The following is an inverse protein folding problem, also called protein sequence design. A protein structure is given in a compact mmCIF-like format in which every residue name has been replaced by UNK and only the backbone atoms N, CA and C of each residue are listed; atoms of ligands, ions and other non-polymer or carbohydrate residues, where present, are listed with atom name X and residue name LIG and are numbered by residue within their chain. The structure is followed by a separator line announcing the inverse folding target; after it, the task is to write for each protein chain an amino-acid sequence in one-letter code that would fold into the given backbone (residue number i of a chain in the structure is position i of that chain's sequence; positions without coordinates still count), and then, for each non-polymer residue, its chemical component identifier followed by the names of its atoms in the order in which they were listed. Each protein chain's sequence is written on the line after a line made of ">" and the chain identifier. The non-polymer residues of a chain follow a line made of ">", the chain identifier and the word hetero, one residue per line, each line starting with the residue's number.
data_IF_572650345533
#
_entry.id   IF_572650345533
#
_cell.length_a   1.000
_cell.length_b   1.000
_cell.length_c   1.000
_cell.angle_alpha   90.00
_cell.angle_beta   90.00
_cell.angle_gamma   90.00
#
_symmetry.space_group_name_H-M   'P 1'
#
loop_
_entity.id
_entity.type
_entity.pdbx_description
1 polymer ?
#
# COMPACT_ATOMS: atom_id res chain seq x y z
N UNK A 1 -21.18 39.73 -21.34
CA UNK A 1 -22.49 38.94 -20.96
C UNK A 1 -22.32 37.72 -22.34
N UNK A 2 -22.07 37.76 -23.52
CA UNK A 2 -21.83 36.50 -24.55
C UNK A 2 -20.64 35.58 -24.22
N UNK A 3 -19.59 36.06 -23.47
CA UNK A 3 -18.55 34.99 -23.24
C UNK A 3 -18.45 34.64 -21.76
N UNK A 4 -19.10 35.18 -20.64
CA UNK A 4 -19.88 34.48 -19.61
C UNK A 4 -20.88 33.59 -19.69
N UNK A 5 -21.82 33.52 -20.70
CA UNK A 5 -22.44 32.50 -20.79
C UNK A 5 -21.72 31.50 -21.49
N UNK A 6 -21.20 31.68 -22.54
CA UNK A 6 -19.97 30.27 -22.36
C UNK A 6 -18.90 29.65 -22.03
N UNK A 7 -18.67 30.50 -20.72
CA UNK A 7 -17.67 29.78 -19.51
C UNK A 7 -18.93 28.75 -19.08
N UNK A 8 -19.77 30.00 -18.53
CA UNK A 8 -20.76 28.49 -17.81
C UNK A 8 -21.15 26.98 -18.32
N UNK A 9 -21.49 27.59 -19.91
CA UNK A 9 -21.79 26.47 -20.62
C UNK A 9 -20.55 25.07 -20.09
N UNK A 10 -19.17 25.68 -20.91
CA UNK A 10 -18.26 25.21 -20.36
C UNK A 10 -17.89 24.24 -19.12
N UNK A 11 -18.42 24.97 -18.01
CA UNK A 11 -17.75 24.67 -16.97
C UNK A 11 -19.51 23.38 -16.80
N UNK A 12 -20.40 23.75 -17.12
CA UNK A 12 -21.41 22.82 -16.45
C UNK A 12 -21.09 21.70 -17.66
N UNK A 13 -20.51 21.45 -18.81
CA UNK A 13 -20.21 20.56 -19.94
C UNK A 13 -18.77 19.74 -18.99
N UNK A 14 -18.08 20.15 -18.50
CA UNK A 14 -16.95 19.83 -17.79
C UNK A 14 -17.44 19.02 -16.60
N UNK A 15 -18.06 19.39 -15.45
CA UNK A 15 -18.70 18.78 -14.83
C UNK A 15 -19.45 17.95 -15.01
N UNK A 16 -20.88 17.57 -15.80
CA UNK A 16 -21.36 16.54 -15.65
C UNK A 16 -20.20 15.44 -16.83
N UNK A 17 -19.70 15.72 -17.25
CA UNK A 17 -17.93 15.00 -17.80
C UNK A 17 -17.24 14.37 -16.61
N UNK A 18 -16.95 14.99 -15.62
CA UNK A 18 -16.18 14.28 -14.29
C UNK A 18 -16.54 13.66 -13.62
N UNK A 19 -18.29 14.43 -13.61
CA UNK A 19 -19.23 13.07 -12.72
C UNK A 19 -19.14 11.97 -13.46
N UNK A 20 -19.53 11.76 -14.64
CA UNK A 20 -19.29 10.12 -15.49
C UNK A 20 -17.97 9.84 -15.42
N UNK A 21 -16.82 10.24 -15.12
CA UNK A 21 -15.90 9.84 -15.13
C UNK A 21 -15.43 9.24 -13.42
N UNK A 22 -15.69 10.00 -12.72
CA UNK A 22 -16.08 9.64 -11.07
C UNK A 22 -17.01 8.18 -11.11
N UNK A 23 -17.74 8.46 -11.52
CA UNK A 23 -18.60 6.88 -11.92
C UNK A 23 -17.81 5.93 -12.52
N UNK A 24 -17.29 5.85 -13.49
CA UNK A 24 -16.39 4.88 -13.99
C UNK A 24 -15.45 4.10 -13.27
N UNK A 25 -14.61 5.15 -12.98
CA UNK A 25 -13.56 4.66 -12.13
C UNK A 25 -14.17 4.44 -10.36
N UNK A 26 -15.09 4.54 -9.97
CA UNK A 26 -15.67 4.13 -8.62
C UNK A 26 -14.28 4.66 -7.28
N UNK A 27 -13.92 3.20 -6.90
CA UNK A 27 -13.11 3.13 -5.71
C UNK A 27 -11.54 3.54 -6.69
N UNK A 28 -11.11 2.90 -7.97
CA UNK A 28 -10.31 2.97 -8.88
C UNK A 28 -9.37 4.59 -9.10
N UNK A 29 -8.29 4.96 -9.27
CA UNK A 29 -7.65 5.77 -9.39
C UNK A 29 -7.58 6.52 -11.37
N UNK A 30 -8.07 5.63 -11.92
CA UNK A 30 -7.58 5.46 -13.11
C UNK A 30 -8.52 4.12 -13.78
N UNK A 31 -8.56 4.73 -15.40
CA UNK A 31 -9.38 3.57 -15.96
C UNK A 31 -8.99 4.04 -17.66
N UNK A 32 -8.64 2.97 -18.43
CA UNK A 32 -8.68 2.78 -20.18
C UNK A 32 -9.98 4.09 -20.14
N UNK A 33 -9.44 4.40 -21.30
CA UNK A 33 -10.55 5.36 -22.22
C UNK A 33 -11.89 3.87 -23.13
N UNK A 34 -10.60 3.42 -24.07
CA UNK A 34 -11.82 2.03 -24.94
C UNK A 34 -11.60 0.84 -23.62
N UNK A 35 -11.48 0.40 -22.47
CA UNK A 35 -11.55 -0.60 -21.72
C UNK A 35 -11.98 -0.29 -20.53
N UNK A 36 -13.07 0.32 -19.60
CA UNK A 36 -13.01 0.78 -18.69
C UNK A 36 -12.96 0.29 -17.24
N UNK A 37 -12.64 -1.21 -17.77
CA UNK A 37 -12.36 -2.33 -16.43
C UNK A 37 -11.12 -2.27 -16.03
N UNK A 38 -9.82 -2.00 -17.47
CA UNK A 38 -8.63 -2.25 -17.31
C UNK A 38 -8.28 -0.46 -16.42
N UNK A 39 -6.80 -0.77 -15.63
CA UNK A 39 -6.34 -0.04 -15.10
C UNK A 39 -4.85 0.83 -15.66
N UNK A 40 -4.74 1.87 -14.97
CA UNK A 40 -3.20 2.05 -15.60
C UNK A 40 -1.86 1.95 -14.60
N UNK A 41 -1.17 0.80 -15.45
CA UNK A 41 -0.06 0.11 -14.31
C UNK A 41 1.08 0.11 -14.91
N UNK A 42 2.21 0.57 -14.14
CA UNK A 42 3.55 -0.10 -14.23
C UNK A 42 3.51 -1.29 -15.32
N UNK A 43 3.87 -1.56 -16.64
CA UNK A 43 3.94 -2.58 -16.86
C UNK A 43 5.46 -3.33 -16.77
N UNK A 44 6.01 -4.57 -16.77
CA UNK A 44 7.17 -5.13 -16.70
C UNK A 44 7.97 -4.93 -17.56
N UNK A 45 7.24 -5.23 -18.87
CA UNK A 45 7.88 -4.36 -20.36
C UNK A 45 7.83 -2.83 -20.59
N UNK A 46 8.78 -2.27 -19.81
CA UNK A 46 9.08 -1.04 -19.84
C UNK A 46 10.51 -0.77 -21.09
N UNK A 47 10.18 -0.88 -22.44
CA UNK A 47 10.76 -0.62 -23.22
C UNK A 47 11.75 0.65 -23.42
N UNK A 48 11.15 1.24 -23.07
CA UNK A 48 11.62 3.09 -23.24
C UNK A 48 11.76 3.47 -21.79
N UNK A 49 11.67 2.68 -20.95
CA UNK A 49 12.46 3.19 -19.31
C UNK A 49 11.90 4.16 -19.22
N UNK A 50 10.71 4.67 -19.51
CA UNK A 50 10.57 6.00 -19.41
C UNK A 50 9.30 5.83 -17.76
N UNK A 51 8.82 4.41 -17.68
CA UNK A 51 8.29 4.72 -16.31
C UNK A 51 6.21 4.48 -17.04
N UNK A 52 6.10 4.57 -18.22
CA UNK A 52 5.19 4.67 -18.90
C UNK A 52 4.21 3.51 -18.53
N UNK A 53 2.81 4.21 -17.59
CA UNK A 53 1.61 3.36 -17.08
C UNK A 53 0.98 2.98 -18.88
N UNK A 54 0.59 2.09 -18.55
CA UNK A 54 -0.06 0.79 -19.79
C UNK A 54 -1.59 0.81 -18.85
N UNK A 55 -2.84 0.79 -19.99
CA UNK A 55 -3.99 0.01 -19.33
C UNK A 55 -3.44 -1.43 -19.17
N UNK A 56 -4.17 -2.14 -18.28
CA UNK A 56 -4.27 -3.83 -17.88
C UNK A 56 -4.40 -3.84 -17.19
N UNK A 57 -4.24 -5.70 -16.27
CA UNK A 57 -5.02 -5.98 -15.31
C UNK A 57 -3.59 -6.86 -14.52
N UNK A 58 -4.21 -6.90 -13.52
CA UNK A 58 -3.10 -7.37 -12.80
C UNK A 58 -3.75 -9.50 -12.31
N UNK A 59 -2.66 -10.21 -13.21
CA UNK A 59 -3.18 -11.60 -13.00
C UNK A 59 -2.53 -12.15 -11.42
N UNK A 60 -3.48 -13.14 -11.32
CA UNK A 60 -2.90 -13.35 -9.98
C UNK A 60 -3.17 -14.91 -9.99
N UNK A 61 -2.30 -15.87 -9.75
CA UNK A 61 -2.33 -17.38 -10.28
C UNK A 61 -2.02 -17.80 -8.73
N UNK A 62 -2.50 -18.88 -8.07
CA UNK A 62 -2.19 -19.66 -7.26
C UNK A 62 -2.05 -21.20 -7.84
N UNK A 63 -0.66 -21.80 -6.94
CA UNK A 63 -0.16 -23.21 -7.65
C UNK A 63 0.06 -24.09 -6.38
N UNK A 64 0.52 -25.06 -6.61
CA UNK A 64 0.87 -26.22 -6.04
C UNK A 64 1.49 -27.46 -6.92
N UNK A 65 2.27 -28.09 -6.03
CA UNK A 65 2.70 -29.57 -6.92
C UNK A 65 2.82 -29.15 -8.64
N UNK A 66 3.56 -28.20 -8.68
CA UNK A 66 3.10 -27.53 -10.14
C UNK A 66 1.33 -27.63 -11.50
N UNK A 67 0.35 -27.77 -10.49
CA UNK A 67 -0.45 -27.15 -10.67
C UNK A 67 -0.97 -26.23 -10.41
N UNK A 68 -2.07 -25.80 -11.50
CA UNK A 68 -2.60 -24.16 -11.04
C UNK A 68 -3.74 -24.54 -10.32
N UNK A 69 -4.48 -23.97 -9.03
CA UNK A 69 -5.30 -24.30 -8.31
C UNK A 69 -6.82 -23.28 -8.16
N UNK A 70 -6.21 -22.17 -8.75
CA UNK A 70 -7.29 -21.02 -8.95
C UNK A 70 -6.45 -19.66 -9.41
N UNK A 71 -6.73 -19.10 -10.12
CA UNK A 71 -6.60 -17.91 -10.74
C UNK A 71 -7.75 -16.19 -10.46
N UNK A 72 -7.33 -15.39 -10.56
CA UNK A 72 -7.99 -13.71 -10.45
C UNK A 72 -7.49 -12.61 -11.54
N UNK A 73 -8.98 -12.02 -11.97
CA UNK A 73 -8.19 -11.36 -12.40
C UNK A 73 -8.46 -9.70 -12.13
N UNK A 74 -7.38 -9.06 -11.79
CA UNK A 74 -7.92 -7.40 -10.65
C UNK A 74 -7.29 -6.23 -11.39
N UNK A 75 -8.04 -5.43 -11.33
CA UNK A 75 -8.04 -4.33 -11.95
C UNK A 75 -6.90 -3.08 -10.80
N UNK A 76 -6.19 -3.93 -9.92
CA UNK A 76 -5.06 -3.22 -9.19
C UNK A 76 -4.00 -2.94 -9.53
N UNK A 77 -3.34 -1.98 -9.62
CA UNK A 77 -2.06 -1.64 -10.02
C UNK A 77 -0.82 -2.79 -9.31
N UNK A 78 -1.04 -2.92 -8.23
CA UNK A 78 -0.22 -3.50 -7.13
C UNK A 78 -0.62 -4.71 -6.39
N UNK A 79 0.05 -5.45 -5.90
CA UNK A 79 -0.17 -6.88 -5.54
C UNK A 79 -0.53 -6.72 -4.53
N UNK A 80 -0.20 -6.03 -3.27
CA UNK A 80 -0.44 -5.74 -2.24
C UNK A 80 -2.04 -6.19 -1.63
N UNK A 81 -3.17 -5.93 -2.48
CA UNK A 81 -4.33 -5.54 -2.53
C UNK A 81 -5.08 -6.73 -2.89
N UNK A 82 -4.40 -7.19 -4.15
CA UNK A 82 -4.98 -8.47 -4.75
C UNK A 82 -5.03 -10.02 -3.61
N UNK A 83 -4.41 -9.63 -2.86
CA UNK A 83 -4.35 -11.52 -1.99
C UNK A 83 -5.40 -11.51 -1.13
N UNK A 84 -5.82 -10.43 -0.53
CA UNK A 84 -7.25 -11.32 0.32
C UNK A 84 -8.69 -10.91 -0.85
N UNK A 85 -8.83 -10.78 -1.55
CA UNK A 85 -10.36 -11.07 -2.29
C UNK A 85 -9.84 -12.37 -3.04
N UNK A 86 -8.47 -12.40 -3.58
CA UNK A 86 -7.78 -13.76 -3.87
C UNK A 86 -8.09 -14.97 -3.00
N UNK A 87 -7.42 -14.80 -1.78
CA UNK A 87 -7.92 -15.86 -0.69
C UNK A 87 -9.17 -15.95 -0.49
N UNK A 88 -10.32 -15.35 -0.38
CA UNK A 88 -11.74 -15.11 -0.45
C UNK A 88 -12.26 -15.86 -2.01
N UNK A 89 -11.62 -15.97 -2.83
CA UNK A 89 -12.07 -16.45 -3.93
C UNK A 89 -11.79 -17.81 -3.94
N UNK A 90 -10.52 -18.31 -3.54
CA UNK A 90 -9.94 -19.57 -3.14
C UNK A 90 -10.66 -20.79 -2.33
N UNK A 91 -10.83 -19.70 -1.04
CA UNK A 91 -11.88 -20.67 0.03
C UNK A 91 -13.43 -20.56 0.12
N UNK A 92 -13.84 -19.85 -1.61
CA UNK A 92 -15.09 -19.77 -2.17
C UNK A 92 -15.08 -21.16 -2.78
N UNK A 93 -14.24 -21.45 -3.32
CA UNK A 93 -14.32 -22.68 -4.60
C UNK A 93 -14.16 -23.88 -3.58
N UNK A 94 -13.13 -24.13 -2.42
CA UNK A 94 -12.71 -24.96 -2.22
C UNK A 94 -13.44 -25.67 -0.75
N UNK A 95 -13.92 -24.57 0.02
CA UNK A 95 -14.22 -24.48 1.32
C UNK A 95 -12.80 -23.86 2.32
N UNK A 96 -12.19 -24.02 1.90
CA UNK A 96 -10.82 -23.90 2.87
C UNK A 96 -9.49 -23.44 2.18
N UNK A 97 -8.53 -22.66 2.35
CA UNK A 97 -7.48 -22.88 1.85
C UNK A 97 -6.14 -23.50 2.38
N UNK A 98 -4.76 -23.82 1.76
CA UNK A 98 -4.13 -24.62 2.38
C UNK A 98 -3.64 -23.33 3.51
N UNK A 99 -3.02 -24.13 4.50
CA UNK A 99 -1.83 -23.82 5.93
C UNK A 99 -1.08 -22.86 5.73
N UNK A 100 0.09 -22.87 4.75
CA UNK A 100 0.91 -21.96 4.29
C UNK A 100 1.04 -21.30 3.00
N UNK A 101 0.24 -20.06 2.88
CA UNK A 101 0.49 -19.47 2.21
C UNK A 101 1.50 -18.67 1.90
N UNK A 102 1.88 -18.85 0.52
CA UNK A 102 2.93 -18.25 -0.06
C UNK A 102 3.21 -17.46 -0.72
N UNK A 103 4.08 -16.02 -0.91
CA UNK A 103 3.92 -14.93 -2.34
C UNK A 103 5.28 -14.21 -1.86
N UNK A 104 5.67 -13.42 -2.31
CA UNK A 104 6.21 -12.93 -3.08
C UNK A 104 6.48 -11.57 -2.09
N UNK A 105 7.46 -10.71 -1.96
CA UNK A 105 7.56 -9.55 -0.69
C UNK A 105 6.66 -8.18 -1.20
N UNK A 106 6.09 -8.09 -2.30
CA UNK A 106 4.98 -6.93 -2.91
C UNK A 106 3.49 -7.78 -2.12
N UNK A 107 3.36 -9.24 -1.88
CA UNK A 107 2.37 -8.80 -0.92
C UNK A 107 2.61 -8.84 0.87
N UNK A 108 3.42 -8.85 0.92
CA UNK A 108 4.26 -8.12 2.33
C UNK A 108 3.40 -7.06 3.14
N UNK A 109 2.62 -7.10 3.59
CA UNK A 109 1.82 -6.00 4.53
C UNK A 109 1.38 -6.10 5.89
N UNK A 110 1.38 -5.39 6.79
CA UNK A 110 0.41 -5.62 8.04
C UNK A 110 -1.08 -6.05 7.86
N UNK A 111 -1.51 -4.94 6.49
CA UNK A 111 -3.08 -5.78 6.43
C UNK A 111 -3.07 -7.35 5.46
N UNK A 112 -2.37 -8.00 5.03
CA UNK A 112 -2.42 -9.37 4.20
C UNK A 112 -1.76 -10.40 6.24
N UNK A 113 -0.73 -9.78 6.51
CA UNK A 113 -0.57 -10.69 7.49
C UNK A 113 -2.00 -10.50 8.68
N UNK A 114 -2.48 -9.60 8.88
CA UNK A 114 -3.85 -9.85 9.88
C UNK A 114 -4.92 -10.55 9.23
N UNK A 115 -4.65 -10.64 7.99
CA UNK A 115 -6.02 -11.02 6.94
C UNK A 115 -5.59 -12.64 7.20
N UNK A 116 -4.38 -12.95 6.74
CA UNK A 116 -4.00 -14.46 7.01
C UNK A 116 -4.23 -14.92 8.19
N UNK A 117 -3.78 -14.69 9.55
CA UNK A 117 -3.43 -14.80 10.18
C UNK A 117 -4.57 -14.68 11.82
N UNK A 118 -5.60 -13.71 11.38
CA UNK A 118 -6.94 -13.58 12.37
C UNK A 118 -8.13 -13.92 11.25
N UNK A 119 -7.98 -13.99 10.09
CA UNK A 119 -9.34 -14.13 9.41
C UNK A 119 -9.34 -15.39 9.02
N UNK A 120 -7.87 -16.13 8.29
CA UNK A 120 -8.22 -17.12 7.84
C UNK A 120 -7.85 -18.21 8.79
N UNK A 121 -6.79 -17.87 9.84
CA UNK A 121 -6.33 -18.86 11.07
C UNK A 121 -4.77 -19.84 10.62
N UNK A 122 -4.43 -19.00 9.07
CA UNK A 122 -3.08 -19.69 8.48
C UNK A 122 -1.97 -19.29 8.57
N UNK A 123 -0.49 -19.33 8.24
CA UNK A 123 0.64 -19.51 8.02
C UNK A 123 0.92 -18.58 7.45
N UNK A 124 1.39 -17.20 7.18
CA UNK A 124 1.94 -16.25 5.85
C UNK A 124 3.58 -16.51 6.15
N UNK A 125 4.29 -17.76 4.86
CA UNK A 125 5.15 -17.35 4.09
C UNK A 125 5.81 -16.54 3.29
N UNK A 126 5.77 -15.38 3.72
CA UNK A 126 5.67 -13.76 2.80
C UNK A 126 6.86 -12.77 3.62
N UNK A 127 7.74 -12.27 2.89
CA UNK A 127 8.58 -11.73 3.58
C UNK A 127 7.71 -10.35 3.29
N UNK A 128 8.46 -9.06 4.55
CA UNK A 128 7.98 -7.73 3.85
C UNK A 128 8.51 -7.05 3.34
N UNK A 129 8.20 -6.22 2.62
CA UNK A 129 9.03 -5.53 1.51
C UNK A 129 9.97 -4.65 1.77
N UNK A 130 10.34 -4.51 3.09
CA UNK A 130 11.23 -4.04 3.79
C UNK A 130 12.68 -4.86 4.47
N UNK A 131 12.38 -6.16 4.26
CA UNK A 131 13.21 -7.25 4.95
C UNK A 131 14.53 -7.21 4.08
N UNK A 132 14.46 -6.85 2.97
CA UNK A 132 15.85 -7.47 2.48
C UNK A 132 16.74 -5.58 2.76
N UNK A 133 15.97 -5.33 2.54
CA UNK A 133 16.32 -3.33 2.90
C UNK A 133 17.15 -3.58 3.98
N UNK A 134 16.57 -3.72 5.05
CA UNK A 134 17.24 -3.21 6.84
C UNK A 134 18.50 -4.24 7.00
N UNK A 135 18.75 -5.38 6.00
CA UNK A 135 19.61 -5.99 6.25
C UNK A 135 21.04 -5.18 5.73
N UNK A 136 20.70 -4.13 5.14
CA UNK A 136 21.58 -3.86 3.97
C UNK A 136 22.86 -2.31 5.23
N UNK A 137 24.25 -2.94 5.11
CA UNK A 137 24.82 -1.66 5.36
C UNK A 137 24.63 -0.75 5.94
N UNK A 138 24.14 0.33 4.74
CA UNK A 138 23.77 1.79 4.48
C UNK A 138 22.46 1.97 5.11
N UNK A 139 21.67 1.28 5.66
CA UNK A 139 20.49 1.26 6.23
C UNK A 139 20.34 0.77 7.45
N UNK A 140 21.33 -0.47 7.96
CA UNK A 140 21.66 -0.40 9.50
C UNK A 140 22.67 0.86 9.80
N UNK A 141 23.13 1.67 9.05
CA UNK A 141 24.57 2.04 9.75
C UNK A 141 23.84 3.95 9.54
N UNK A 142 22.74 3.86 8.97
CA UNK A 142 21.96 5.54 8.61
C UNK A 142 20.71 6.06 9.90
N UNK A 143 21.64 6.92 10.84
CA UNK A 143 21.12 7.20 12.20
C UNK A 143 19.98 7.76 11.77
N UNK A 144 19.18 8.66 10.78
CA UNK A 144 18.02 9.41 10.73
C UNK A 144 17.34 8.14 10.45
N UNK A 145 17.05 6.69 10.57
CA UNK A 145 16.12 6.07 10.39
C UNK A 145 15.76 5.75 11.90
N UNK A 146 14.50 5.93 12.03
CA UNK A 146 13.88 5.71 13.55
C UNK A 146 13.84 4.28 14.05
N UNK A 147 13.66 3.45 13.50
CA UNK A 147 13.99 2.01 13.31
C UNK A 147 15.53 1.44 13.85
N UNK A 148 16.25 2.17 13.56
CA UNK A 148 18.05 2.12 13.87
C UNK A 148 18.01 2.66 15.67
N UNK A 149 17.24 3.73 15.92
CA UNK A 149 17.41 4.66 17.15
C UNK A 149 17.03 3.21 18.17
N UNK A 150 17.83 3.72 19.65
CA UNK A 150 18.17 2.95 20.93
C UNK A 150 16.35 3.32 21.26
N UNK A 151 15.60 2.45 21.78
CA UNK A 151 14.79 2.36 22.50
C UNK A 151 14.46 1.92 24.00
N UNK A 152 13.80 2.42 25.59
CA UNK A 152 14.35 2.35 26.51
C UNK A 152 12.78 1.29 26.68
N UNK A 153 12.27 0.54 27.08
CA UNK A 153 11.44 -0.57 27.11
C UNK A 153 10.77 0.12 28.09
N UNK A 154 11.30 -0.17 29.53
CA UNK A 154 10.96 0.47 30.78
C UNK A 154 10.36 1.71 30.85
N UNK A 155 10.75 2.82 30.16
CA UNK A 155 10.71 4.28 30.25
C UNK A 155 10.10 4.93 29.51
N UNK A 156 10.04 3.98 28.21
CA UNK A 156 8.89 4.32 26.97
C UNK A 156 9.71 5.69 25.82
N UNK A 157 10.92 5.26 26.19
CA UNK A 157 11.18 6.40 24.90
C UNK A 157 12.23 6.21 23.94
N UNK A 158 12.29 6.86 22.78
CA UNK A 158 13.48 6.62 21.88
C UNK A 158 14.77 7.48 22.31
N UNK A 159 15.75 7.45 21.78
CA UNK A 159 17.38 8.41 21.95
C UNK A 159 17.40 8.71 20.30
N UNK A 160 17.63 9.95 19.81
CA UNK A 160 17.84 10.50 18.71
C UNK A 160 18.92 10.39 18.38
N UNK A 161 19.48 10.74 16.96
CA UNK A 161 21.24 11.08 16.99
C UNK A 161 21.38 11.96 17.06
N UNK A 162 20.49 13.05 18.08
CA UNK A 162 21.45 14.51 18.67
C UNK A 162 21.56 14.04 20.38
N UNK A 163 21.21 12.82 20.23
CA UNK A 163 21.37 12.34 21.81
C UNK A 163 20.09 12.82 23.10
N UNK A 164 18.97 13.57 22.36
CA UNK A 164 17.80 13.71 23.03
C UNK A 164 17.08 12.21 22.99
N UNK A 165 15.90 12.60 24.03
CA UNK A 165 14.88 11.68 24.48
C UNK A 165 13.78 11.82 23.45
N UNK A 166 12.95 11.07 23.53
CA UNK A 166 11.49 11.39 22.76
C UNK A 166 10.85 10.59 23.69
N UNK A 167 9.99 10.92 24.21
CA UNK A 167 9.21 10.49 25.00
C UNK A 167 7.86 10.20 24.65
N UNK A 168 6.70 9.05 24.84
CA UNK A 168 5.49 8.59 24.57
C UNK A 168 5.11 10.13 24.61
N UNK A 169 4.08 10.96 23.84
CA UNK A 169 2.84 11.87 23.93
C UNK A 169 1.82 11.24 23.61
N UNK A 170 1.03 10.80 22.60
CA UNK A 170 -0.47 10.22 22.12
C UNK A 170 -0.01 8.86 21.47
N UNK A 171 -1.44 9.13 21.04
CA UNK A 171 -1.68 8.02 19.84
C UNK A 171 -2.39 8.75 19.03
N UNK A 172 -1.88 7.84 17.96
CA UNK A 172 -2.81 8.17 16.07
C UNK A 172 -3.25 7.83 15.80
N UNK A 173 -4.55 7.84 15.37
CA UNK A 173 -5.42 7.07 14.62
C UNK A 173 -5.21 7.52 12.89
N UNK A 174 -4.58 6.95 12.20
CA UNK A 174 -4.91 7.07 10.95
C UNK A 174 -5.46 6.12 9.57
N UNK A 175 -6.82 6.19 9.31
CA UNK A 175 -7.03 5.65 8.00
C UNK A 175 -6.43 6.06 6.44
N UNK A 176 -6.20 4.61 6.08
CA UNK A 176 -5.22 4.84 4.70
C UNK A 176 -6.45 5.08 3.73
N UNK A 177 -6.32 5.23 2.75
CA UNK A 177 -6.97 5.96 1.43
C UNK A 177 -7.83 4.49 0.91
N UNK A 178 -7.68 3.13 1.55
CA UNK A 178 -8.76 2.13 1.71
C UNK A 178 -9.81 1.67 2.31
N UNK A 179 -9.47 2.66 3.82
CA UNK A 179 -10.21 2.52 5.18
C UNK A 179 -9.89 1.51 6.38
N UNK A 180 -8.23 1.23 5.81
CA UNK A 180 -8.06 0.88 6.80
C UNK A 180 -7.34 1.61 8.17
N UNK A 181 -7.38 1.33 8.81
CA UNK A 181 -7.34 2.12 10.38
C UNK A 181 -6.14 1.62 10.71
N UNK A 182 -4.77 2.40 10.69
CA UNK A 182 -3.88 2.19 11.73
C UNK A 182 -3.36 2.49 12.66
N UNK A 183 -3.37 2.61 13.99
CA UNK A 183 -2.89 3.21 15.12
C UNK A 183 -1.22 3.09 15.37
N UNK A 184 -0.66 4.78 15.28
CA UNK A 184 0.61 5.03 15.54
C UNK A 184 0.85 6.05 17.11
N UNK A 185 2.09 4.94 17.86
CA UNK A 185 2.36 5.87 18.44
C UNK A 185 2.76 6.84 18.42
N UNK A 186 3.12 8.17 19.09
CA UNK A 186 3.86 9.85 18.56
C UNK A 186 4.95 9.77 19.69
N UNK A 187 5.98 9.93 19.63
CA UNK A 187 6.58 10.21 20.57
C UNK A 187 7.31 11.88 19.80
N UNK A 188 7.83 12.54 21.10
CA UNK A 188 8.22 13.96 20.69
C UNK A 188 9.03 14.32 21.96
N UNK A 189 10.21 14.96 21.53
CA UNK A 189 11.03 15.72 22.28
C UNK A 189 10.58 17.16 22.70
N UNK A 190 11.04 17.69 24.03
CA UNK A 190 10.66 18.76 24.56
C UNK A 190 10.86 20.16 23.87
N UNK A 191 12.46 19.77 23.87
CA UNK A 191 13.30 20.61 23.36
C UNK A 191 14.05 20.47 21.83
N UNK A 192 13.46 20.84 20.47
CA UNK A 192 13.83 20.55 19.49
C UNK A 192 14.26 21.61 18.45
N UNK A 193 13.59 23.24 19.52
CA UNK A 193 14.79 24.17 19.03
C UNK A 193 16.11 24.48 18.82
N UNK A 194 16.48 25.23 17.31
CA UNK A 194 17.75 25.25 17.11
C UNK A 194 18.62 23.51 16.69
N UNK A 195 18.34 22.83 16.66
CA UNK A 195 18.88 21.25 16.13
C UNK A 195 20.10 21.49 15.34
N UNK A 196 21.00 21.19 15.45
CA UNK A 196 21.38 21.09 14.16
C UNK A 196 21.19 20.14 13.03
N UNK A 197 20.67 19.37 13.76
CA UNK A 197 20.38 17.73 12.66
C UNK A 197 19.08 17.97 12.50
N UNK A 198 18.07 19.07 12.51
CA UNK A 198 16.96 19.22 12.10
C UNK A 198 17.03 20.04 10.68
N UNK A 199 16.34 19.10 9.78
CA UNK A 199 16.32 19.91 8.40
C UNK A 199 15.19 20.63 8.22
#
# INVERSE_FOLDING_TARGET
>A
MRQSKKAIQDFKDRKLKYDKQMEIYGDRKSYSKTDHDATFMRMKDDHMRNGELKPGYNLQIATNNQFVLAFGVYSYPGDTRTLKPFLKSIHKLYGDIPEYIVADAGYGSEYNYTVILDEFEKTPLITYSMYLKEKQRKYKNNPFITANWEYNVIEDYYICPNKKTLHFQSYRKRRDGYGIQRDFKLYACEACVGCPLRS
#
